data_IF_304687588787
#
_entry.id   IF_304687588787
#
_cell.length_a   1.000
_cell.length_b   1.000
_cell.length_c   1.000
_cell.angle_alpha   90.00
_cell.angle_beta   90.00
_cell.angle_gamma   90.00
#
_symmetry.space_group_name_H-M   'P 1'
#
loop_
_entity.id
_entity.type
_entity.pdbx_description
1 polymer ?
#
# COMPACT_ATOMS: atom_id res chain seq x y z
N UNK A 1 -1.45 6.97 -6.16
CA UNK A 1 -1.84 5.51 -7.26
C UNK A 1 -3.63 5.85 -6.86
N UNK A 2 -4.42 5.49 -7.72
CA UNK A 2 -5.93 5.63 -7.36
C UNK A 2 -6.45 3.90 -7.95
N UNK A 3 -7.36 3.53 -7.11
CA UNK A 3 -7.91 2.18 -7.58
C UNK A 3 -9.10 2.18 -7.02
N UNK A 4 -10.03 1.35 -7.43
CA UNK A 4 -11.37 1.12 -6.89
C UNK A 4 -11.66 -0.09 -6.17
N UNK A 5 -11.47 0.12 -4.68
CA UNK A 5 -11.71 -0.90 -3.53
C UNK A 5 -13.18 -1.51 -3.39
N UNK A 6 -13.50 -2.52 -3.01
CA UNK A 6 -14.27 -3.24 -3.00
C UNK A 6 -14.24 -3.88 -1.76
N UNK A 7 -13.70 -3.80 -0.64
CA UNK A 7 -13.70 -4.18 0.58
C UNK A 7 -13.35 -5.62 0.69
N UNK A 8 -13.75 -5.77 -0.12
CA UNK A 8 -13.29 -7.58 -0.20
C UNK A 8 -11.61 -8.14 0.11
N UNK A 9 -10.41 -7.12 0.37
CA UNK A 9 -9.17 -7.94 0.08
C UNK A 9 -8.24 -6.67 0.32
N UNK A 10 -7.13 -6.66 1.20
CA UNK A 10 -5.95 -6.10 0.67
C UNK A 10 -5.06 -5.84 -0.67
N UNK A 11 -4.82 -4.54 -0.88
CA UNK A 11 -4.00 -4.25 -2.02
C UNK A 11 -2.72 -4.54 -1.79
N UNK A 12 -1.95 -5.16 -2.57
CA UNK A 12 -0.44 -5.35 -2.45
C UNK A 12 0.24 -4.34 -3.67
N UNK A 13 1.16 -3.82 -3.16
CA UNK A 13 2.07 -3.05 -3.33
C UNK A 13 3.50 -2.90 -3.54
N UNK A 14 4.17 -3.64 -4.94
CA UNK A 14 5.35 -3.59 -5.00
C UNK A 14 6.41 -2.20 -4.57
N UNK A 15 7.28 -2.15 -3.66
CA UNK A 15 8.43 -1.19 -3.30
C UNK A 15 9.48 -1.05 -3.95
N UNK A 16 9.98 -0.35 -5.36
CA UNK A 16 11.86 -0.92 -5.36
C UNK A 16 12.35 -0.26 -4.32
N UNK A 17 13.61 -0.49 -4.63
CA UNK A 17 14.52 -0.39 -3.35
C UNK A 17 15.27 1.05 -3.45
N UNK A 18 15.25 1.08 -4.78
CA UNK A 18 15.77 2.86 -5.08
C UNK A 18 15.25 4.09 -4.70
N UNK A 19 13.65 3.96 -4.34
CA UNK A 19 13.04 4.61 -3.58
C UNK A 19 12.20 4.61 -2.33
N UNK A 20 12.31 3.56 -1.62
CA UNK A 20 11.52 3.08 -0.81
C UNK A 20 12.65 1.70 0.35
N UNK A 21 14.05 2.01 0.43
CA UNK A 21 14.92 1.22 0.92
C UNK A 21 14.78 0.26 2.39
N UNK A 22 13.98 0.74 3.45
CA UNK A 22 13.09 0.23 4.23
C UNK A 22 11.52 0.25 4.01
N UNK A 23 10.91 -0.02 3.05
CA UNK A 23 9.33 0.05 2.98
C UNK A 23 8.72 1.48 2.53
N UNK A 24 7.49 1.68 2.63
CA UNK A 24 6.86 2.75 2.54
C UNK A 24 5.85 2.17 3.58
N UNK A 25 4.87 3.95 3.72
CA UNK A 25 3.99 3.98 4.33
C UNK A 25 2.54 4.85 3.69
N UNK A 26 1.28 4.19 4.28
CA UNK A 26 0.07 4.75 2.97
C UNK A 26 -0.53 6.32 3.88
N UNK A 27 -0.68 6.79 3.15
CA UNK A 27 -1.74 7.64 3.83
C UNK A 27 -2.99 7.47 4.35
N UNK A 28 -3.46 6.33 4.17
CA UNK A 28 -4.70 5.43 4.50
C UNK A 28 -4.38 3.96 4.20
N UNK A 29 -5.48 3.67 5.42
CA UNK A 29 -5.80 2.32 5.48
C UNK A 29 -4.34 1.54 6.60
N UNK A 30 -4.81 0.41 6.79
CA UNK A 30 -3.29 -0.38 7.48
C UNK A 30 -2.66 -0.90 6.72
N UNK A 31 -1.25 -0.33 6.81
CA UNK A 31 -0.06 -0.77 5.94
C UNK A 31 0.61 -1.88 6.61
N UNK A 32 1.10 -2.97 6.14
CA UNK A 32 2.46 -3.92 6.29
C UNK A 32 3.07 -4.09 5.40
N UNK A 33 4.21 -3.80 6.16
CA UNK A 33 5.63 -4.05 4.79
C UNK A 33 6.21 -5.43 5.12
N UNK A 34 6.61 -6.03 3.57
CA UNK A 34 7.22 -7.60 4.10
C UNK A 34 8.50 -7.08 2.64
N UNK A 35 9.61 -7.05 4.03
CA UNK A 35 10.76 -6.80 2.87
C UNK A 35 11.62 -7.80 2.21
N UNK A 36 11.10 -8.85 2.47
CA UNK A 36 11.66 -10.25 1.73
C UNK A 36 10.95 -9.99 0.32
N UNK A 37 9.47 -10.01 0.35
CA UNK A 37 9.55 -9.83 -0.53
C UNK A 37 8.91 -8.43 -1.57
N UNK A 38 9.43 -7.44 -0.45
CA UNK A 38 9.55 -6.44 -1.20
C UNK A 38 7.85 -5.66 -1.63
N UNK A 39 6.74 -6.38 -0.31
CA UNK A 39 5.55 -5.65 -1.04
C UNK A 39 5.01 -4.79 0.53
N UNK A 40 4.27 -4.18 0.12
CA UNK A 40 3.19 -3.37 1.20
C UNK A 40 1.92 -3.76 0.61
N UNK A 41 1.59 -4.48 1.87
CA UNK A 41 -0.11 -4.85 2.25
C UNK A 41 -0.76 -3.73 2.44
N UNK A 42 -1.61 -2.98 1.74
CA UNK A 42 -2.29 -2.27 2.43
C UNK A 42 -4.17 -2.38 2.86
N UNK A 43 -4.80 -2.41 3.80
CA UNK A 43 -6.37 -3.13 4.06
C UNK A 43 -6.97 -1.35 4.00
N UNK A 44 -7.77 -0.97 3.00
CA UNK A 44 -8.97 0.27 3.49
C UNK A 44 -10.11 -0.25 3.73
N UNK A 45 -10.80 0.62 4.57
CA UNK A 45 -12.12 0.42 5.32
C UNK A 45 -13.05 0.99 4.72
N UNK A 46 -12.82 1.44 3.16
CA UNK A 46 -14.04 1.92 2.48
C UNK A 46 -14.17 1.45 0.73
N UNK A 47 -14.91 1.29 0.56
CA UNK A 47 -15.92 0.75 -1.35
C UNK A 47 -15.52 2.01 -1.84
N UNK A 48 -15.22 1.75 -3.20
CA UNK A 48 -15.59 3.23 -4.19
C UNK A 48 -14.02 3.37 -4.42
N UNK A 49 -14.15 4.78 -5.49
CA UNK A 49 -12.57 5.28 -5.56
C UNK A 49 -11.62 5.64 -4.80
N UNK A 50 -10.42 5.18 -4.30
CA UNK A 50 -9.38 5.45 -3.21
C UNK A 50 -8.55 5.97 -3.79
N UNK A 51 -7.99 7.26 -3.40
CA UNK A 51 -6.91 7.63 -3.39
C UNK A 51 -5.49 7.06 -2.37
N UNK A 52 -4.47 6.60 -3.14
CA UNK A 52 -3.49 5.88 -2.13
C UNK A 52 -2.04 6.84 -2.51
N UNK A 53 -1.69 7.42 -1.79
CA UNK A 53 -0.43 8.09 -1.04
C UNK A 53 1.00 6.76 -0.90
N UNK A 54 1.74 6.58 -1.50
CA UNK A 54 2.72 5.63 -0.59
C UNK A 54 3.88 6.53 -0.80
N UNK A 55 4.43 6.74 0.76
CA UNK A 55 6.07 7.40 0.79
C UNK A 55 6.91 6.55 1.63
N UNK A 56 8.56 6.98 1.61
CA UNK A 56 9.29 6.12 1.78
C UNK A 56 9.07 6.38 3.43
N UNK A 57 9.91 5.09 4.23
CA UNK A 57 9.73 5.56 5.68
C UNK A 57 10.98 5.99 6.29
#
# INVERSE_FOLDING_TARGET
MTFDGNETGPTEIYLPTAGFPNGGRASEGEATWDAARRVLTVRTKASGRITLTVTPE
#
